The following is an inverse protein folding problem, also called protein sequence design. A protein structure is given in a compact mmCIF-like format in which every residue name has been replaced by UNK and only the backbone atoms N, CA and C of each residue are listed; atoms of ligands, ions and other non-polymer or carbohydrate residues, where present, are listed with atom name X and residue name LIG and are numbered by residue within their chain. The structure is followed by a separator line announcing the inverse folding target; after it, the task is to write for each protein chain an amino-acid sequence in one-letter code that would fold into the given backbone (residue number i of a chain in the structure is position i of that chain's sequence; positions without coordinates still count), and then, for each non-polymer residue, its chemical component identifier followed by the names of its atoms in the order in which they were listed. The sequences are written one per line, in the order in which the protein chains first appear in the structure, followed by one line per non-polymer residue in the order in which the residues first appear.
data_IF_745164792066
#
_entry.id   IF_745164792066
#
_cell.length_a   1.000
_cell.length_b   1.000
_cell.length_c   1.000
_cell.angle_alpha   90.00
_cell.angle_beta   90.00
_cell.angle_gamma   90.00
#
_symmetry.space_group_name_H-M   'P 1'
#
loop_
_entity.id
_entity.type
_entity.pdbx_description
1 polymer ?
#
# COMPACT_ATOMS: atom_id res chain seq x y z
N UNK A 1 16.70 -11.75 11.34
CA UNK A 1 15.02 -11.20 10.31
C UNK A 1 14.79 -12.34 9.02
N UNK A 2 14.72 -12.99 9.28
CA UNK A 2 14.16 -13.87 8.21
C UNK A 2 13.29 -13.43 7.24
N UNK A 3 14.02 -12.52 6.13
CA UNK A 3 13.29 -12.23 4.91
C UNK A 3 12.60 -12.99 3.94
N UNK A 4 11.19 -13.25 3.82
CA UNK A 4 10.91 -14.29 3.01
C UNK A 4 11.66 -14.74 1.93
N UNK A 5 11.70 -15.29 1.38
CA UNK A 5 12.63 -15.52 -0.07
C UNK A 5 11.65 -14.91 -1.27
N UNK A 6 11.84 -14.11 -1.94
CA UNK A 6 10.87 -13.55 -3.13
C UNK A 6 10.36 -14.45 -3.88
N UNK A 7 9.10 -15.25 -3.76
CA UNK A 7 8.36 -15.82 -4.36
C UNK A 7 7.79 -16.58 -6.03
N UNK A 8 8.41 -14.85 -6.05
CA UNK A 8 8.48 -14.22 -7.44
C UNK A 8 9.44 -13.48 -7.89
N UNK A 9 10.56 -14.47 -8.09
CA UNK A 9 11.72 -14.21 -8.88
C UNK A 9 11.42 -13.58 -10.75
N UNK A 10 10.93 -12.76 -10.73
CA UNK A 10 11.18 -11.77 -12.16
C UNK A 10 12.45 -11.66 -12.56
N UNK A 11 13.26 -12.58 -13.78
CA UNK A 11 14.35 -12.20 -14.46
C UNK A 11 14.74 -11.16 -14.58
N UNK A 12 15.82 -10.62 -14.52
CA UNK A 12 16.42 -9.66 -14.40
C UNK A 12 16.69 -8.98 -15.80
N UNK A 13 16.32 -9.66 -16.82
CA UNK A 13 15.94 -9.35 -18.05
C UNK A 13 14.66 -8.76 -18.59
N UNK A 14 13.69 -9.41 -17.93
CA UNK A 14 11.95 -9.33 -17.68
C UNK A 14 12.27 -8.03 -18.87
N UNK A 15 10.67 -7.78 -19.08
CA UNK A 15 10.55 -6.69 -19.29
C UNK A 15 10.21 -5.46 -18.34
N UNK A 16 10.53 -4.55 -18.61
CA UNK A 16 10.37 -3.26 -17.56
C UNK A 16 8.91 -2.98 -16.68
N UNK A 17 7.69 -3.01 -17.71
CA UNK A 17 6.75 -3.62 -17.24
C UNK A 17 6.73 -4.63 -16.23
N UNK A 18 6.86 -5.93 -16.29
CA UNK A 18 6.74 -6.86 -15.67
C UNK A 18 7.79 -6.66 -13.94
N UNK A 19 8.94 -6.28 -14.54
CA UNK A 19 9.94 -5.92 -13.41
C UNK A 19 9.08 -4.71 -12.78
N UNK A 20 8.85 -4.15 -12.73
CA UNK A 20 7.84 -2.90 -12.00
C UNK A 20 6.53 -3.63 -11.28
N UNK A 21 5.86 -4.79 -11.87
CA UNK A 21 4.74 -4.53 -11.09
C UNK A 21 5.31 -5.68 -9.95
N UNK A 22 6.34 -6.61 -10.23
CA UNK A 22 6.97 -7.83 -9.21
C UNK A 22 6.93 -6.70 -8.21
N UNK A 23 7.82 -5.67 -8.47
CA UNK A 23 8.46 -4.59 -7.19
C UNK A 23 7.13 -4.46 -6.61
N UNK A 24 6.07 -4.08 -7.18
CA UNK A 24 5.09 -3.08 -6.66
C UNK A 24 4.39 -3.98 -5.92
N UNK A 25 3.91 -5.85 -6.08
CA UNK A 25 3.55 -6.74 -5.51
C UNK A 25 4.78 -7.25 -4.14
N UNK A 26 5.32 -7.08 -4.38
CA UNK A 26 6.44 -7.49 -3.17
C UNK A 26 6.33 -6.35 -2.22
N UNK A 27 6.04 -4.86 -2.86
CA UNK A 27 6.37 -4.35 -1.70
C UNK A 27 4.22 -4.03 -0.97
N UNK A 28 3.37 -4.37 -1.69
CA UNK A 28 2.38 -4.78 -1.44
C UNK A 28 2.15 -6.21 0.02
N UNK A 29 2.81 -6.69 -0.32
CA UNK A 29 2.80 -7.87 0.26
C UNK A 29 3.92 -7.46 1.92
N UNK A 30 4.55 -7.39 1.68
CA UNK A 30 5.52 -6.65 2.89
C UNK A 30 5.31 -6.09 3.75
N UNK A 31 3.89 -4.83 3.06
CA UNK A 31 2.99 -3.73 4.20
C UNK A 31 2.01 -4.58 4.99
N UNK A 32 1.64 -5.57 4.18
CA UNK A 32 0.25 -6.80 4.58
C UNK A 32 0.96 -7.17 5.67
N UNK A 33 2.34 -8.20 5.87
CA UNK A 33 2.72 -8.58 6.67
C UNK A 33 3.46 -8.21 7.78
N UNK A 34 3.63 -6.91 8.10
CA UNK A 34 4.05 -6.40 9.06
C UNK A 34 2.69 -6.79 10.22
N UNK A 35 2.04 -6.99 9.99
CA UNK A 35 0.42 -7.28 10.86
C UNK A 35 0.36 -8.30 11.57
N UNK A 36 1.15 -9.39 10.49
CA UNK A 36 1.35 -10.89 11.04
C UNK A 36 1.82 -11.08 12.29
N UNK A 37 0.60 -12.14 13.64
CA UNK A 37 0.93 -12.20 14.76
C UNK A 37 1.24 -11.00 15.66
N UNK A 38 0.82 -9.85 15.09
CA UNK A 38 0.06 -8.81 16.39
C UNK A 38 -1.04 -9.27 16.39
N UNK A 39 -1.74 -8.51 17.61
CA UNK A 39 -2.60 -7.88 18.48
C UNK A 39 -2.88 -6.67 18.23
N UNK A 40 -4.30 -6.95 17.96
CA UNK A 40 -4.86 -5.86 17.68
C UNK A 40 -4.54 -4.05 18.12
N UNK A 41 -4.12 -4.27 20.02
CA UNK A 41 -3.60 -3.52 20.29
C UNK A 41 -1.96 -3.28 20.17
N UNK A 42 -1.27 -4.24 19.70
CA UNK A 42 0.07 -4.07 19.48
C UNK A 42 -0.02 -3.07 17.56
N UNK A 43 -0.82 -3.66 16.90
CA UNK A 43 -0.81 -3.09 15.63
C UNK A 43 -1.54 -1.53 15.30
N UNK A 44 -1.93 -1.01 16.95
CA UNK A 44 -2.43 -0.25 16.78
C UNK A 44 -1.69 1.08 18.25
N UNK A 45 -0.54 0.70 18.12
CA UNK A 45 0.18 1.44 19.23
C UNK A 45 0.79 2.47 18.41
N UNK A 46 0.34 3.65 19.43
CA UNK A 46 1.73 4.92 18.89
C UNK A 46 2.75 5.18 19.15
N UNK A 47 3.67 4.61 18.80
CA UNK A 47 5.34 4.76 18.75
C UNK A 47 6.04 5.93 18.62
N UNK A 48 5.33 6.59 17.69
CA UNK A 48 5.83 8.06 17.13
C UNK A 48 4.68 9.15 17.42
N UNK A 49 5.37 10.66 17.32
CA UNK A 49 3.98 11.94 17.43
C UNK A 49 2.82 11.73 16.47
N UNK A 50 3.57 11.24 14.98
CA UNK A 50 2.17 11.23 14.55
C UNK A 50 1.04 10.14 14.41
N UNK A 51 -0.10 10.42 13.08
CA UNK A 51 -0.69 9.23 13.42
C UNK A 51 -0.38 7.69 13.22
N UNK A 52 1.03 7.85 12.56
CA UNK A 52 1.56 6.56 11.97
C UNK A 52 1.44 5.31 12.86
N UNK A 53 0.84 4.13 12.55
CA UNK A 53 0.85 3.04 13.20
C UNK A 53 0.80 1.84 12.28
N UNK A 54 1.25 0.86 12.73
CA UNK A 54 1.41 -0.45 11.90
C UNK A 54 -0.19 -0.78 11.26
N UNK A 55 -1.15 -0.80 11.82
CA UNK A 55 -2.16 -0.92 11.24
C UNK A 55 -2.60 0.66 10.34
N UNK A 56 -2.67 1.94 10.51
CA UNK A 56 -2.62 3.24 10.22
C UNK A 56 -1.84 3.02 8.84
N UNK A 57 -0.85 2.21 8.69
CA UNK A 57 0.11 2.09 7.16
C UNK A 57 -0.74 1.67 6.81
N UNK A 58 -1.06 -0.16 6.52
CA UNK A 58 -2.05 -0.59 5.47
C UNK A 58 -3.29 -0.16 4.89
N UNK A 59 -3.75 0.74 6.06
CA UNK A 59 -4.88 1.60 5.68
C UNK A 59 -4.54 2.59 4.95
N UNK A 60 -3.33 3.04 4.91
CA UNK A 60 -2.92 4.45 4.23
C UNK A 60 -2.73 3.95 2.91
N UNK A 61 -1.93 2.59 2.76
CA UNK A 61 -1.88 1.98 1.55
C UNK A 61 -2.65 1.28 0.50
N UNK A 62 -3.78 1.03 1.29
CA UNK A 62 -5.66 1.23 0.72
C UNK A 62 -5.66 2.27 0.51
N UNK A 63 -5.70 3.18 1.07
CA UNK A 63 -5.88 4.55 0.44
C UNK A 63 -4.78 5.26 -0.79
N UNK A 64 -3.66 4.78 -1.20
CA UNK A 64 -2.76 5.25 -2.07
C UNK A 64 -3.41 4.47 -3.51
N UNK A 65 -3.33 2.47 -3.06
CA UNK A 65 -3.98 2.37 -4.31
C UNK A 65 -5.15 2.64 -4.54
N UNK A 66 -6.59 2.82 -4.11
CA UNK A 66 -7.56 3.72 -4.71
C UNK A 66 -7.31 4.82 -5.32
N UNK A 67 -6.52 5.84 -4.99
CA UNK A 67 -6.75 6.90 -4.76
C UNK A 67 -5.69 6.78 -6.98
N UNK A 68 -4.51 6.44 -6.57
CA UNK A 68 -3.54 5.95 -7.67
C UNK A 68 -4.61 5.29 -9.07
N UNK A 69 -4.69 4.46 -8.99
CA UNK A 69 -5.84 3.05 -9.49
C UNK A 69 -7.04 3.35 -9.72
N UNK A 70 -7.84 3.74 -9.11
CA UNK A 70 -9.68 3.95 -8.64
C UNK A 70 -9.61 5.30 -9.33
N UNK A 71 -9.49 6.26 -8.73
CA UNK A 71 -9.40 7.61 -9.13
C UNK A 71 -8.61 7.96 -10.64
N UNK A 72 -7.32 7.93 -10.28
CA UNK A 72 -6.50 8.33 -11.15
C UNK A 72 -6.49 7.23 -12.47
N UNK A 73 -6.88 6.34 -12.65
CA UNK A 73 -6.78 5.16 -13.97
C UNK A 73 -8.04 5.00 -14.50
N UNK A 74 -9.44 5.05 -13.35
CA UNK A 74 -10.41 4.25 -14.02
C UNK A 74 -11.40 5.79 -13.63
N UNK A 75 -10.56 6.77 -13.13
CA UNK A 75 -11.26 8.27 -13.39
C UNK A 75 -12.49 8.50 -12.18
N UNK A 76 -12.94 7.19 -11.41
CA UNK A 76 -13.93 7.42 -10.16
C UNK A 76 -13.81 8.72 -9.21
N UNK A 77 -14.81 9.40 -8.76
CA UNK A 77 -14.34 10.63 -7.55
C UNK A 77 -14.25 9.72 -6.55
N UNK A 78 -13.55 10.51 -5.72
CA UNK A 78 -12.93 10.31 -3.84
C UNK A 78 -14.58 10.03 -3.47
N UNK A 79 -15.76 10.60 -3.94
CA UNK A 79 -16.90 10.13 -3.20
C UNK A 79 -17.53 8.78 -3.40
N UNK A 80 -17.16 8.54 -4.93
CA UNK A 80 -17.70 6.71 -5.15
C UNK A 80 -16.92 6.13 -4.55
N UNK A 81 -15.28 6.14 -4.57
CA UNK A 81 -14.61 5.08 -4.02
C UNK A 81 -14.53 5.02 -2.35
N UNK A 82 -15.38 6.00 -1.69
CA UNK A 82 -15.36 6.62 -0.40
C UNK A 82 -14.01 6.48 0.37
N UNK A 83 -12.88 7.19 -0.09
CA UNK A 83 -11.59 7.42 0.32
C UNK A 83 -11.69 8.56 1.19
N UNK A 84 -10.65 9.26 1.87
CA UNK A 84 -10.64 10.35 2.52
C UNK A 84 -10.26 11.46 1.78
N UNK A 85 -10.36 13.00 2.50
CA UNK A 85 -10.20 13.96 1.46
C UNK A 85 -8.34 14.01 1.49
N UNK A 86 -7.61 14.01 2.41
CA UNK A 86 -6.52 13.73 2.38
C UNK A 86 -5.49 12.54 3.01
N UNK A 87 -4.26 12.59 2.73
CA UNK A 87 -3.34 11.65 2.93
C UNK A 87 -3.40 11.73 4.37
N UNK A 88 -3.12 12.50 5.46
CA UNK A 88 -2.98 12.31 6.62
C UNK A 88 -4.41 11.88 7.59
N UNK A 89 -5.57 11.93 6.87
CA UNK A 89 -6.57 11.29 7.47
C UNK A 89 -6.83 9.62 7.18
N UNK A 90 -6.15 9.35 6.18
CA UNK A 90 -6.02 8.00 5.83
C UNK A 90 -5.48 7.27 6.49
N UNK A 91 -4.45 7.60 7.37
CA UNK A 91 -4.16 6.76 8.82
C UNK A 91 -5.20 6.84 10.03
N UNK A 92 -6.25 7.51 9.93
CA UNK A 92 -6.65 7.49 11.53
C UNK A 92 -7.13 6.49 11.10
N UNK A 93 -7.73 5.93 12.42
CA UNK A 93 -8.05 4.36 12.63
C UNK A 93 -9.68 4.50 13.65
N UNK A 94 -10.67 3.97 13.23
CA UNK A 94 -12.01 3.99 13.55
C UNK A 94 -12.25 2.92 14.60
N UNK A 95 -12.89 2.52 15.46
CA UNK A 95 -13.31 1.03 16.29
C UNK A 95 -13.59 0.10 15.61
N UNK A 96 -14.30 0.30 14.15
CA UNK A 96 -14.06 -0.82 13.60
C UNK A 96 -12.96 -1.25 12.45
N UNK A 97 -11.88 -0.87 12.23
CA UNK A 97 -10.84 -1.03 12.16
C UNK A 97 -10.27 -2.01 12.83
N UNK A 98 -10.53 -3.21 12.22
CA UNK A 98 -8.96 -4.77 12.60
C UNK A 98 -8.21 -4.94 11.76
N UNK A 99 -6.80 -5.74 12.51
CA UNK A 99 -5.96 -6.37 11.41
C UNK A 99 -6.61 -6.87 10.00
N UNK A 100 -7.99 -8.08 10.51
CA UNK A 100 -8.51 -8.75 9.23
C UNK A 100 -9.29 -7.60 8.85
N UNK A 101 -9.84 -6.88 8.77
CA UNK A 101 -10.61 -6.01 7.77
C UNK A 101 -9.67 -4.87 7.22
N UNK A 102 -9.02 -4.21 7.67
CA UNK A 102 -8.06 -3.57 6.85
C UNK A 102 -7.16 -4.12 6.19
N UNK A 103 -6.52 -5.99 6.62
CA UNK A 103 -5.67 -6.37 5.61
C UNK A 103 -6.64 -7.11 4.33
N UNK A 104 -7.90 -7.04 4.29
CA UNK A 104 -8.64 -7.50 3.73
C UNK A 104 -8.87 -6.65 2.75
N UNK A 105 -9.62 -5.36 2.87
CA UNK A 105 -9.65 -4.12 2.10
C UNK A 105 -8.26 -3.79 1.75
N UNK A 106 -7.03 -3.85 2.02
CA UNK A 106 -5.92 -3.91 0.88
C UNK A 106 -5.60 -4.69 0.23
N UNK A 107 -5.95 -6.06 0.54
CA UNK A 107 -5.61 -6.76 -0.40
C UNK A 107 -7.00 -6.73 -1.54
N UNK A 108 -7.99 -6.21 -1.73
CA UNK A 108 -8.98 -5.70 -2.58
C UNK A 108 -8.53 -5.17 -3.11
N UNK A 109 -8.35 -3.69 -2.76
CA UNK A 109 -7.68 -2.54 -3.26
C UNK A 109 -6.42 -2.78 -4.32
N UNK A 110 -5.48 -3.85 -4.13
CA UNK A 110 -4.43 -4.42 -4.48
C UNK A 110 -4.81 -5.42 -6.01
N UNK A 111 -6.26 -5.95 -5.70
CA UNK A 111 -6.74 -6.82 -6.88
C UNK A 111 -7.25 -5.89 -7.75
N UNK A 112 -7.95 -5.16 -7.32
CA UNK A 112 -8.77 -3.85 -8.18
C UNK A 112 -8.01 -3.23 -9.01
N UNK A 113 -6.40 -2.65 -8.52
CA UNK A 113 -5.50 -2.27 -9.01
C UNK A 113 -5.07 -2.58 -10.64
N UNK A 114 -4.64 -3.57 -10.24
CA UNK A 114 -4.34 -4.92 -10.73
C UNK A 114 -4.79 -5.23 -12.14
N UNK A 115 -6.60 -5.13 -11.90
CA UNK A 115 -7.45 -5.34 -13.00
C UNK A 115 -7.72 -3.57 -13.33
N UNK A 116 -7.15 -3.08 -12.93
CA UNK A 116 -7.01 -1.79 -13.84
C UNK A 116 -6.47 -1.47 -14.65
N UNK A 117 -5.43 -1.86 -14.36
CA UNK A 117 -4.09 -1.65 -15.97
C UNK A 117 -3.87 -2.98 -16.37
N UNK A 118 -4.68 -4.06 -16.46
CA UNK A 118 -4.11 -5.03 -17.18
C UNK A 118 -3.89 -5.20 -18.58
N UNK A 119 -5.23 -4.11 -18.92
CA UNK A 119 -4.81 -4.20 -20.76
C UNK A 119 -4.23 -2.35 -21.24
N UNK A 120 -3.45 -2.08 -20.25
CA UNK A 120 -2.83 -0.42 -19.94
C UNK A 120 -1.22 -1.34 -20.72
N UNK A 121 -0.44 -0.07 -21.34
CA UNK A 121 0.78 -0.25 -21.59
C UNK A 121 1.46 0.75 -20.47
N UNK A 122 2.91 0.45 -20.53
CA UNK A 122 3.64 1.73 -19.32
C UNK A 122 3.37 3.02 -20.27
N UNK A 123 2.98 3.54 -21.54
CA UNK A 123 3.04 4.91 -21.91
C UNK A 123 1.89 5.14 -22.39
N UNK A 124 0.51 4.68 -21.86
CA UNK A 124 -0.71 5.13 -22.09
C UNK A 124 -1.05 6.02 -20.59
N UNK A 125 -1.50 7.07 -21.10
CA UNK A 125 -2.02 8.20 -20.42
C UNK A 125 -3.19 7.93 -19.49
N UNK A 126 -3.08 8.16 -18.19
CA UNK A 126 -4.40 7.99 -16.71
C UNK A 126 -4.41 9.13 -16.75
N UNK A 127 -5.72 9.58 -16.75
CA UNK A 127 -5.95 11.62 -16.68
C UNK A 127 -6.93 11.86 -15.24
N UNK A 128 -7.48 10.55 -14.42
CA UNK A 128 -8.10 10.83 -13.47
C UNK A 128 -7.89 11.68 -12.54
N UNK A 129 -6.33 11.77 -12.48
CA UNK A 129 -5.56 12.40 -11.28
C UNK A 129 -5.59 13.88 -11.19
N UNK A 130 -5.33 14.40 -9.84
CA UNK A 130 -5.33 16.39 -10.01
C UNK A 130 -4.31 16.77 -11.00
N UNK A 131 -3.34 15.90 -11.69
CA UNK A 131 -1.82 16.64 -11.91
C UNK A 131 -2.27 16.47 -13.41
N UNK A 132 -3.01 16.18 -13.82
CA UNK A 132 -3.25 15.79 -15.41
C UNK A 132 -2.93 14.56 -15.60
N UNK A 133 -3.02 14.39 -17.55
CA UNK A 133 -1.97 13.45 -17.52
C UNK A 133 -0.82 13.03 -17.64
N UNK A 134 -0.98 11.72 -16.68
CA UNK A 134 0.60 10.76 -16.36
C UNK A 134 0.77 9.57 -17.17
N UNK A 135 1.72 9.54 -17.67
CA UNK A 135 2.09 7.61 -18.33
C UNK A 135 1.97 6.76 -16.89
N UNK A 136 1.15 5.18 -17.15
CA UNK A 136 1.27 4.53 -16.39
C UNK A 136 2.33 4.21 -15.44
N UNK A 137 3.86 4.28 -16.47
CA UNK A 137 4.90 3.85 -15.70
C UNK A 137 5.28 5.01 -14.72
N UNK A 138 4.66 6.10 -14.85
CA UNK A 138 5.04 7.20 -13.42
C UNK A 138 4.37 7.11 -12.60
N UNK A 139 2.92 6.23 -12.67
CA UNK A 139 1.75 6.45 -11.23
C UNK A 139 2.91 4.74 -10.85
N UNK A 140 2.88 3.68 -11.51
CA UNK A 140 3.52 2.76 -11.09
C UNK A 140 4.75 3.14 -10.19
N UNK A 141 5.60 3.94 -10.56
CA UNK A 141 6.82 4.49 -9.91
C UNK A 141 6.64 4.91 -9.37
N UNK A 142 5.76 6.08 -8.61
CA UNK A 142 4.83 6.67 -7.21
C UNK A 142 4.34 5.85 -6.75
N UNK A 143 3.70 4.75 -7.09
CA UNK A 143 3.50 4.14 -5.93
C UNK A 143 4.13 3.30 -5.18
N UNK A 144 5.39 2.55 -6.11
CA UNK A 144 6.58 1.87 -5.57
C UNK A 144 7.38 2.60 -4.45
N UNK A 145 7.19 3.56 -4.58
CA UNK A 145 8.20 4.65 -3.69
C UNK A 145 7.43 5.07 -2.67
N UNK A 146 5.97 5.24 -2.52
CA UNK A 146 5.36 5.07 -1.79
C UNK A 146 5.56 3.94 -0.59
N UNK A 147 5.38 2.99 -1.46
CA UNK A 147 5.04 1.38 -0.44
C UNK A 147 6.55 1.01 0.00
N UNK A 148 7.51 1.23 -0.60
CA UNK A 148 8.50 1.16 -0.33
C UNK A 148 9.13 1.84 0.88
N UNK A 149 8.55 3.12 0.83
CA UNK A 149 8.72 4.13 2.30
C UNK A 149 7.95 3.78 3.40
N UNK A 150 6.91 3.35 3.55
CA UNK A 150 6.36 3.15 4.31
C UNK A 150 6.05 1.55 4.83
N UNK A 151 7.11 0.49 4.36
CA UNK A 151 7.35 -0.59 4.26
C UNK A 151 8.52 -0.25 4.98
N UNK A 152 9.41 0.19 5.01
CA UNK A 152 11.07 0.95 5.91
C UNK A 152 10.25 1.42 7.46
N UNK A 153 8.96 2.24 7.49
CA UNK A 153 8.47 2.30 8.32
C UNK A 153 7.81 1.63 9.43
N UNK A 154 7.02 0.73 8.53
CA UNK A 154 6.69 -0.39 9.09
C UNK A 154 7.80 -1.23 9.95
N UNK A 155 8.76 -1.99 8.85
CA UNK A 155 9.84 -2.46 9.74
C UNK A 155 10.20 -2.26 11.34
N UNK A 156 10.78 -0.60 11.00
CA UNK A 156 11.29 0.13 12.37
C UNK A 156 9.93 -0.28 13.76
N UNK A 157 9.01 0.09 13.39
CA UNK A 157 7.71 -0.01 14.57
C UNK A 157 7.42 -1.35 14.74
N UNK A 158 7.50 -2.33 14.01
CA UNK A 158 7.44 -3.59 14.05
C UNK A 158 8.68 -3.93 14.98
N UNK A 159 9.62 -3.69 14.68
CA UNK A 159 10.73 -4.42 15.99
C UNK A 159 10.27 -3.40 17.15
N UNK A 160 10.24 -2.45 17.71
CA UNK A 160 9.49 -1.57 18.64
C UNK A 160 8.21 -2.22 18.82
N UNK A 161 7.47 -2.83 18.69
CA UNK A 161 6.86 -3.46 19.23
C UNK A 161 6.87 -4.78 19.45
N UNK A 162 7.60 -5.41 18.80
CA UNK A 162 8.00 -6.93 19.25
C UNK A 162 8.98 -6.67 20.55
N UNK A 163 9.78 -5.90 20.45
CA UNK A 163 10.96 -5.79 21.69
C UNK A 163 10.15 -5.06 22.88
N UNK A 164 9.17 -4.91 22.90
CA UNK A 164 7.91 -4.57 24.17
C UNK A 164 7.22 -5.48 24.37
N UNK A 165 7.50 -6.84 24.04
CA UNK A 165 7.13 -7.85 24.65
C UNK A 165 8.07 -8.79 25.68
N UNK A 166 8.67 -8.30 25.51
CA UNK A 166 10.30 -9.00 26.33
C UNK A 166 10.90 -8.20 27.27
N UNK A 167 10.22 -7.34 27.78
CA UNK A 167 10.46 -6.44 28.84
C UNK A 167 9.01 -6.17 30.20
#
# INVERSE_FOLDING_TARGET
MNQPPFEHEVPFDAPAREQLLAFVDEHRALLTSCLDDLTEDEARRSLVPSRTTLLGLVKHATFVERVWFDEGVRGRSRAEIGTPATPDESFALTAEDTIASVAAAHRQACEDSRAAIADLELDDLVTGNRRGPLPLRWVLLHVLRELAQHAGHADILREQVLAAREG
#
